data_IF_695427578829
#
_entry.id   IF_695427578829
#
_cell.length_a   1.000
_cell.length_b   1.000
_cell.length_c   1.000
_cell.angle_alpha   90.00
_cell.angle_beta   90.00
_cell.angle_gamma   90.00
#
_symmetry.space_group_name_H-M   'P 1'
#
loop_
_entity.id
_entity.type
_entity.pdbx_description
1 polymer ?
#
# COMPACT_ATOMS: atom_id res chain seq x y z
N UNK A 1 -6.02 9.04 2.53
CA UNK A 1 -5.13 7.66 2.06
C UNK A 1 -3.73 8.14 1.79
N UNK A 2 -2.80 7.55 2.56
CA UNK A 2 -1.49 7.34 1.62
C UNK A 2 -0.76 5.66 1.27
N UNK A 3 -0.75 5.37 0.48
CA UNK A 3 0.15 4.09 -0.13
C UNK A 3 1.58 4.07 -0.49
N UNK A 4 2.02 3.50 0.04
CA UNK A 4 3.72 3.18 -0.08
C UNK A 4 3.91 1.81 0.35
N UNK A 5 4.91 1.46 -0.55
CA UNK A 5 5.45 0.07 -1.02
C UNK A 5 6.87 -0.37 -1.41
N UNK A 6 7.63 -0.75 -0.35
CA UNK A 6 9.09 -1.11 -0.30
C UNK A 6 9.19 -2.61 -0.32
N UNK A 7 10.84 -2.50 -0.98
CA UNK A 7 11.40 -3.93 -1.12
C UNK A 7 12.34 -4.40 0.14
N UNK A 8 12.85 -5.33 0.54
CA UNK A 8 13.94 -5.94 1.76
C UNK A 8 14.61 -6.28 1.11
N UNK A 9 15.91 -6.20 1.17
CA UNK A 9 17.66 -6.56 0.60
C UNK A 9 17.96 -7.55 1.84
N UNK A 10 17.63 -9.37 1.38
CA UNK A 10 18.68 -9.69 2.70
C UNK A 10 19.87 -9.42 2.65
N UNK A 11 20.17 -8.93 4.50
CA UNK A 11 21.05 -9.06 4.88
C UNK A 11 22.22 -9.58 6.08
N UNK A 12 23.55 -10.23 6.16
CA UNK A 12 23.69 -11.10 7.13
C UNK A 12 23.59 -10.08 8.70
N UNK A 13 23.37 -8.91 8.60
CA UNK A 13 23.06 -8.72 9.79
C UNK A 13 21.79 -7.89 10.30
N UNK A 14 21.39 -7.97 11.59
CA UNK A 14 20.13 -7.96 12.49
C UNK A 14 19.49 -6.71 11.39
N UNK A 15 17.97 -6.85 11.09
CA UNK A 15 17.34 -5.31 10.31
C UNK A 15 17.70 -5.56 8.97
N UNK A 16 17.13 -6.22 8.01
CA UNK A 16 17.30 -5.70 6.47
C UNK A 16 16.79 -4.20 6.20
N UNK A 17 17.62 -3.87 5.54
CA UNK A 17 17.25 -2.20 4.68
C UNK A 17 15.95 -2.36 3.79
N UNK A 18 15.59 -1.50 4.20
CA UNK A 18 14.02 -1.10 3.44
C UNK A 18 14.51 -0.33 2.03
N UNK A 19 14.31 -1.00 0.72
CA UNK A 19 14.42 0.37 -0.48
C UNK A 19 13.24 0.23 -0.64
N UNK A 20 13.11 1.63 -1.91
CA UNK A 20 11.64 1.66 -2.79
C UNK A 20 11.74 0.68 -3.94
N UNK A 21 10.59 0.94 -4.54
CA UNK A 21 10.69 -0.42 -5.61
C UNK A 21 11.94 0.43 -6.68
N UNK A 22 12.40 1.44 -6.76
CA UNK A 22 13.58 1.78 -7.85
C UNK A 22 15.04 1.06 -6.80
N UNK A 23 14.83 0.93 -5.56
CA UNK A 23 16.35 0.06 -5.14
C UNK A 23 17.01 1.66 -4.25
N UNK A 24 16.65 3.16 -4.13
CA UNK A 24 16.91 3.46 -3.20
C UNK A 24 16.87 3.17 -1.77
N UNK A 25 17.83 2.90 -0.89
CA UNK A 25 18.11 2.34 0.52
C UNK A 25 17.25 3.48 1.39
N UNK A 26 16.53 2.90 2.90
CA UNK A 26 15.98 3.43 3.44
C UNK A 26 14.83 4.57 2.73
N UNK A 27 14.67 4.50 1.61
CA UNK A 27 13.66 4.83 1.37
C UNK A 27 12.04 4.22 0.74
N UNK A 28 10.85 4.61 0.20
CA UNK A 28 9.44 4.00 0.14
C UNK A 28 9.39 4.32 -1.25
N UNK A 29 8.49 3.83 -2.07
CA UNK A 29 7.73 4.61 -3.19
C UNK A 29 6.70 4.67 -2.83
N UNK A 30 5.94 5.45 -3.20
CA UNK A 30 4.34 6.11 -3.06
C UNK A 30 3.59 5.92 -4.00
N UNK A 31 2.87 5.21 -4.18
CA UNK A 31 1.62 5.15 -4.86
C UNK A 31 0.56 6.10 -4.97
N UNK A 32 0.31 6.64 -6.01
CA UNK A 32 -0.53 7.99 -6.25
C UNK A 32 -2.43 7.14 -6.23
N UNK A 33 -2.87 7.86 -5.09
CA UNK A 33 -4.46 7.09 -5.35
C UNK A 33 -5.28 8.04 -6.15
N UNK A 34 -5.80 7.41 -7.46
CA UNK A 34 -5.64 8.56 -8.28
C UNK A 34 -7.26 8.30 -8.31
N UNK A 35 -8.12 7.46 -7.81
CA UNK A 35 -9.62 7.24 -7.71
C UNK A 35 -9.83 6.63 -6.40
N UNK A 36 -11.13 7.02 -5.70
CA UNK A 36 -11.76 6.36 -4.49
C UNK A 36 -13.05 6.26 -4.98
N UNK A 37 -13.38 5.23 -4.92
CA UNK A 37 -15.33 4.92 -4.80
C UNK A 37 -15.67 4.01 -3.80
N UNK A 38 -16.75 4.34 -3.47
CA UNK A 38 -17.28 3.41 -2.41
C UNK A 38 -18.66 2.72 -3.12
N UNK A 39 -18.51 1.47 -3.14
CA UNK A 39 -19.13 0.31 -3.52
C UNK A 39 -20.50 0.25 -3.36
N UNK A 40 -21.57 -0.25 -3.94
CA UNK A 40 -22.93 -0.35 -3.58
C UNK A 40 -23.49 -0.98 -2.28
N UNK A 41 -22.53 -1.78 -1.72
CA UNK A 41 -22.85 -2.30 -0.36
C UNK A 41 -22.33 -1.18 0.75
N UNK A 42 -22.01 -0.06 0.96
CA UNK A 42 -21.44 1.09 1.55
C UNK A 42 -20.53 0.49 2.45
N UNK A 43 -19.93 -0.51 2.07
CA UNK A 43 -18.61 -1.70 3.56
C UNK A 43 -17.53 -1.08 2.61
N UNK A 44 -17.15 -1.30 1.20
CA UNK A 44 -16.17 -1.56 0.02
C UNK A 44 -15.37 0.05 -0.71
N UNK A 45 -14.20 0.06 -0.23
CA UNK A 45 -13.61 1.24 -0.71
C UNK A 45 -13.02 0.40 -1.44
N UNK A 46 -13.39 1.03 -2.76
CA UNK A 46 -12.11 0.81 -3.91
C UNK A 46 -11.31 1.77 -4.44
N UNK A 47 -10.14 1.48 -4.12
CA UNK A 47 -8.99 2.53 -4.12
C UNK A 47 -8.38 2.08 -5.78
N UNK A 48 -7.97 3.08 -6.79
CA UNK A 48 -7.52 2.79 -8.04
C UNK A 48 -5.87 4.04 -8.04
N UNK A 49 -4.63 2.99 -8.05
CA UNK A 49 -3.53 3.45 -8.06
C UNK A 49 -3.12 3.13 -8.96
N UNK A 50 -2.18 5.09 -9.38
CA UNK A 50 -1.15 4.86 -10.13
C UNK A 50 0.00 3.79 -10.42
N UNK A 51 0.91 3.06 -10.43
CA UNK A 51 2.38 2.83 -10.35
C UNK A 51 2.46 1.64 -9.49
N UNK A 52 1.00 1.06 -9.66
CA UNK A 52 0.46 -0.34 -8.68
C UNK A 52 1.71 -1.74 -9.36
N UNK A 53 2.75 -1.90 -8.93
CA UNK A 53 3.88 -2.97 -9.22
C UNK A 53 3.97 -4.13 -8.26
N UNK A 54 4.76 -5.08 -8.22
CA UNK A 54 4.86 -6.23 -6.98
C UNK A 54 6.23 -5.47 -6.32
N UNK A 55 5.93 -5.69 -4.96
CA UNK A 55 6.32 -5.20 -3.35
C UNK A 55 6.13 -6.08 -2.55
N UNK A 56 7.40 -6.73 -1.49
CA UNK A 56 7.05 -6.94 -1.18
C UNK A 56 6.42 -6.70 0.52
N UNK A 57 6.59 -5.14 1.05
CA UNK A 57 5.87 -4.49 1.50
C UNK A 57 4.66 -3.68 1.05
N UNK A 58 3.76 -3.17 1.07
CA UNK A 58 2.64 -2.07 0.93
C UNK A 58 2.25 -1.62 2.73
N UNK A 59 1.79 -0.61 2.26
CA UNK A 59 1.47 -0.01 3.66
C UNK A 59 0.05 0.79 3.08
N UNK A 60 -0.92 0.75 3.32
CA UNK A 60 -2.16 1.47 3.33
C UNK A 60 -2.51 2.32 4.77
N UNK A 61 -2.33 3.29 4.63
CA UNK A 61 -3.30 4.26 5.96
C UNK A 61 -4.22 4.72 5.71
N UNK A 62 -5.43 4.83 6.04
CA UNK A 62 -6.90 5.18 5.80
C UNK A 62 -7.21 6.44 6.43
N UNK A 63 -7.99 7.20 6.55
CA UNK A 63 -8.93 7.96 7.48
C UNK A 63 -10.31 8.36 6.66
N UNK A 64 -11.13 7.42 7.08
CA UNK A 64 -13.15 7.79 7.06
C UNK A 64 -13.89 7.83 7.90
N UNK A 65 -14.36 8.75 7.38
CA UNK A 65 -15.70 9.22 8.47
C UNK A 65 -16.91 8.18 8.14
N UNK A 66 -17.70 7.92 9.00
CA UNK A 66 -18.76 7.13 8.71
C UNK A 66 -19.93 7.39 8.58
N UNK A 67 -20.94 6.86 8.20
CA UNK A 67 -22.70 7.21 7.73
C UNK A 67 -22.52 8.52 9.17
N UNK A 68 -21.80 8.02 10.78
CA UNK A 68 -22.87 8.60 11.44
C UNK A 68 -21.97 10.15 11.89
N UNK A 69 -20.84 10.25 10.55
CA UNK A 69 -19.74 11.29 11.11
C UNK A 69 -18.65 10.79 11.80
N UNK A 70 -18.57 9.81 12.45
CA UNK A 70 -17.84 9.04 13.20
C UNK A 70 -16.18 8.63 12.27
N UNK A 71 -15.01 9.25 12.83
CA UNK A 71 -14.01 9.05 12.22
C UNK A 71 -13.74 7.57 12.31
N UNK A 72 -12.71 6.79 11.40
CA UNK A 72 -12.70 5.64 11.80
C UNK A 72 -11.03 5.62 11.15
N UNK A 73 -10.04 5.01 11.67
CA UNK A 73 -8.74 5.47 11.19
C UNK A 73 -7.98 3.94 11.50
N UNK A 74 -7.19 3.71 10.34
CA UNK A 74 -6.27 2.36 10.43
C UNK A 74 -5.37 2.04 9.04
N UNK A 75 -4.39 0.91 9.55
CA UNK A 75 -3.39 0.44 8.46
C UNK A 75 -4.00 -0.74 8.10
N UNK A 76 -3.83 -0.87 7.15
CA UNK A 76 -3.76 -1.75 6.00
C UNK A 76 -1.97 -2.44 5.92
N UNK A 77 -1.71 -3.93 5.78
CA UNK A 77 -0.18 -4.42 5.30
C UNK A 77 -0.52 -5.53 4.20
N UNK A 78 0.01 -5.36 3.16
CA UNK A 78 -0.35 -6.23 2.25
C UNK A 78 1.43 -6.67 1.46
N UNK A 79 1.16 -7.71 0.77
CA UNK A 79 2.17 -8.48 -0.30
C UNK A 79 1.87 -8.10 -1.55
N UNK A 80 2.36 -7.33 -2.90
CA UNK A 80 2.19 -7.47 -4.36
C UNK A 80 2.90 -8.49 -4.86
N UNK A 81 2.59 -10.24 -5.13
CA UNK A 81 3.40 -10.84 -6.29
C UNK A 81 2.71 -10.51 -7.59
N UNK A 82 3.85 -11.07 -8.39
CA UNK A 82 3.16 -11.30 -9.64
C UNK A 82 2.40 -12.59 -10.24
N UNK A 83 1.65 -12.70 -10.80
CA UNK A 83 0.93 -13.88 -11.48
C UNK A 83 1.60 -14.04 -12.65
N UNK A 84 1.96 -15.73 -12.27
CA UNK A 84 2.60 -16.15 -13.90
C UNK A 84 1.14 -15.45 -15.20
N UNK A 85 1.26 -15.15 -16.19
CA UNK A 85 0.63 -15.48 -16.96
C UNK A 85 0.25 -17.07 -18.22
N UNK A 86 -1.17 -17.74 -17.82
CA UNK A 86 -1.40 -18.73 -18.54
C UNK A 86 -1.06 -19.33 -19.81
#
# INVERSE_FOLDING_TARGET
WTVTAWNYRRNASYGSPTFDLEGRRDARTTWNVVNATLAADDRTVRLQLDGFEPAMQVHVTWSIDDASGRRLEHETQLTVHTRPVP
#
